data_IF_498160965279
#
_entry.id   IF_498160965279
#
_cell.length_a   1.000
_cell.length_b   1.000
_cell.length_c   1.000
_cell.angle_alpha   90.00
_cell.angle_beta   90.00
_cell.angle_gamma   90.00
#
_symmetry.space_group_name_H-M   'P 1'
#
loop_
_entity.id
_entity.type
_entity.pdbx_description
1 polymer ?
#
# COMPACT_ATOMS: atom_id res chain seq x y z
N UNK A 1 -22.73 7.38 -16.72
CA UNK A 1 -21.28 6.58 -16.49
C UNK A 1 -20.75 6.84 -14.90
N UNK A 2 -21.63 6.28 -13.71
CA UNK A 2 -21.34 6.79 -12.07
C UNK A 2 -20.84 5.13 -11.97
N UNK A 3 -21.12 4.15 -12.38
CA UNK A 3 -21.26 3.11 -11.44
C UNK A 3 -19.79 2.10 -11.43
N UNK A 4 -18.85 2.30 -11.62
CA UNK A 4 -17.93 2.08 -11.68
C UNK A 4 -17.04 2.22 -10.25
N UNK A 5 -17.54 3.08 -9.29
CA UNK A 5 -16.33 3.18 -7.89
C UNK A 5 -17.13 2.57 -7.19
N UNK A 6 -18.22 2.25 -7.45
CA UNK A 6 -18.63 1.32 -6.07
C UNK A 6 -17.86 -0.10 -5.62
N UNK A 7 -17.36 -0.69 -6.60
CA UNK A 7 -16.70 -2.12 -6.55
C UNK A 7 -15.37 -1.79 -5.51
N UNK A 8 -14.34 -1.12 -5.67
CA UNK A 8 -13.16 -0.32 -5.12
C UNK A 8 -13.29 -0.70 -3.06
N UNK A 9 -14.55 -0.44 -2.68
CA UNK A 9 -14.40 -1.10 -1.29
C UNK A 9 -14.40 -2.22 -0.85
N UNK A 10 -15.29 -3.11 -1.39
CA UNK A 10 -14.84 -4.33 -1.63
C UNK A 10 -13.57 -5.20 -1.56
N UNK A 11 -12.39 -4.64 -1.98
CA UNK A 11 -10.98 -4.60 -2.53
C UNK A 11 -10.44 -4.24 -0.63
N UNK A 12 -10.32 -3.10 -0.07
CA UNK A 12 -9.88 -3.02 1.07
C UNK A 12 -10.40 -3.21 2.32
N UNK A 13 -11.90 -4.27 2.45
CA UNK A 13 -11.93 -5.02 3.82
C UNK A 13 -11.01 -6.17 3.81
N UNK A 14 -10.25 -6.42 2.28
CA UNK A 14 -9.98 -8.09 2.41
C UNK A 14 -8.48 -7.87 2.63
N UNK A 15 -7.48 -6.85 2.22
CA UNK A 15 -6.02 -6.67 2.86
C UNK A 15 -6.09 -6.41 4.07
N UNK A 16 -6.70 -5.65 5.17
CA UNK A 16 -6.63 -5.68 6.20
C UNK A 16 -6.60 -7.48 7.18
N UNK A 17 -7.32 -8.20 6.51
CA UNK A 17 -7.04 -9.72 7.04
C UNK A 17 -6.55 -10.73 6.22
N UNK A 18 -6.46 -10.22 5.12
CA UNK A 18 -4.58 -10.95 4.84
C UNK A 18 -3.27 -10.26 5.03
N UNK A 19 -2.97 -8.98 5.38
CA UNK A 19 -1.68 -9.05 5.86
C UNK A 19 -1.59 -9.19 7.50
N UNK A 20 -2.48 -9.91 8.27
CA UNK A 20 -2.50 -9.99 9.78
C UNK A 20 -2.08 -11.45 9.91
N UNK A 21 -2.73 -12.19 8.72
CA UNK A 21 -1.86 -13.60 8.68
C UNK A 21 -0.63 -14.16 7.67
N UNK A 22 -0.31 -12.77 6.82
CA UNK A 22 0.84 -12.96 6.16
C UNK A 22 2.47 -13.00 6.66
N UNK A 23 2.13 -11.95 8.00
CA UNK A 23 3.23 -11.36 8.51
C UNK A 23 3.66 -12.13 9.92
N UNK A 24 3.65 -13.17 10.07
CA UNK A 24 4.26 -13.92 10.76
C UNK A 24 5.77 -14.15 10.75
N UNK A 25 6.28 -13.23 11.96
CA UNK A 25 8.00 -13.23 11.82
C UNK A 25 8.77 -14.75 11.79
N UNK A 26 9.07 -15.17 11.19
CA UNK A 26 9.61 -16.69 11.88
C UNK A 26 10.85 -16.63 12.37
N UNK A 27 11.33 -15.39 13.01
CA UNK A 27 12.14 -15.34 13.75
C UNK A 27 11.51 -15.23 15.51
N UNK A 28 9.91 -14.72 15.38
CA UNK A 28 9.33 -14.60 16.71
C UNK A 28 9.41 -15.64 17.33
N UNK A 29 9.66 -15.84 18.72
CA UNK A 29 9.73 -17.36 19.33
C UNK A 29 7.72 -17.74 19.96
N UNK A 30 7.31 -18.44 19.03
CA UNK A 30 6.24 -19.04 19.77
C UNK A 30 7.24 -20.30 20.47
N UNK A 31 6.36 -20.54 21.50
CA UNK A 31 7.03 -21.30 22.36
C UNK A 31 6.56 -22.46 21.34
N UNK A 32 7.33 -24.12 21.30
CA UNK A 32 6.90 -25.20 20.52
C UNK A 32 6.10 -25.29 19.06
N UNK A 33 7.36 -24.90 17.86
CA UNK A 33 7.42 -26.02 16.79
C UNK A 33 9.20 -25.08 16.50
N UNK A 34 9.74 -26.44 16.18
CA UNK A 34 11.51 -25.88 15.20
C UNK A 34 12.11 -24.64 15.12
N UNK A 35 12.48 -24.18 15.66
CA UNK A 35 13.66 -23.21 15.48
C UNK A 35 13.37 -23.47 13.76
N UNK A 36 12.93 -21.98 12.99
CA UNK A 36 13.23 -22.18 11.72
C UNK A 36 15.09 -21.97 11.45
N UNK A 37 15.48 -23.27 10.92
CA UNK A 37 16.83 -23.35 10.84
C UNK A 37 17.24 -22.43 9.49
N UNK A 38 18.69 -21.20 9.82
CA UNK A 38 18.80 -20.79 8.11
C UNK A 38 18.88 -21.57 7.14
N UNK A 39 18.68 -21.56 5.49
CA UNK A 39 18.99 -21.88 4.73
C UNK A 39 20.52 -21.85 4.64
N UNK A 40 20.95 -20.67 5.10
CA UNK A 40 22.16 -20.39 4.88
C UNK A 40 22.45 -18.72 5.41
N UNK A 41 23.77 -18.20 5.57
CA UNK A 41 24.09 -17.51 6.13
C UNK A 41 25.09 -16.31 5.15
N UNK A 42 24.63 -14.89 4.91
CA UNK A 42 25.30 -14.34 3.99
C UNK A 42 26.47 -13.78 4.80
N UNK A 43 27.84 -13.48 4.07
CA UNK A 43 29.12 -12.67 4.61
C UNK A 43 28.63 -11.46 5.49
N UNK A 44 27.83 -10.54 5.58
CA UNK A 44 27.20 -9.84 6.37
C UNK A 44 26.46 -10.09 7.63
N UNK A 45 25.94 -11.87 7.67
CA UNK A 45 26.16 -11.97 9.07
C UNK A 45 24.42 -12.22 8.75
N UNK A 46 23.44 -12.28 7.69
CA UNK A 46 22.34 -11.91 7.52
C UNK A 46 22.05 -13.46 7.26
N UNK A 47 20.89 -13.96 8.32
CA UNK A 47 20.52 -15.43 7.98
C UNK A 47 19.23 -15.14 6.85
N UNK A 48 19.02 -16.05 5.99
CA UNK A 48 18.77 -16.27 5.14
C UNK A 48 17.48 -17.69 5.76
N UNK A 49 16.22 -17.44 5.44
CA UNK A 49 15.30 -18.96 5.07
C UNK A 49 14.67 -18.67 3.61
N UNK A 50 14.67 -19.93 2.91
CA UNK A 50 14.15 -19.94 1.37
C UNK A 50 12.60 -21.20 1.84
N UNK A 51 11.80 -21.01 1.13
CA UNK A 51 10.96 -22.58 1.21
C UNK A 51 10.28 -21.92 -0.27
N UNK A 52 10.20 -23.51 -0.61
CA UNK A 52 9.14 -23.69 -1.55
C UNK A 52 7.63 -23.75 -0.87
N UNK A 53 6.75 -22.74 -1.63
CA UNK A 53 5.60 -23.19 -1.55
C UNK A 53 4.83 -23.30 -2.73
N UNK A 54 3.51 -23.54 -2.15
CA UNK A 54 2.58 -24.25 -3.23
C UNK A 54 2.40 -23.17 -4.63
N UNK A 55 2.58 -21.72 -4.52
CA UNK A 55 2.17 -20.64 -5.25
C UNK A 55 3.84 -20.27 -5.59
N UNK A 56 4.82 -20.73 -5.57
CA UNK A 56 6.33 -20.23 -6.02
C UNK A 56 7.00 -20.02 -4.65
N UNK A 57 7.82 -19.35 -4.77
CA UNK A 57 9.14 -19.06 -3.64
C UNK A 57 9.34 -18.05 -2.29
N UNK A 58 9.39 -18.20 -1.25
CA UNK A 58 9.43 -16.98 -0.68
C UNK A 58 11.24 -17.26 0.07
N UNK A 59 11.10 -15.95 0.56
CA UNK A 59 12.46 -15.75 0.96
C UNK A 59 12.70 -14.42 2.39
N UNK A 60 12.64 -14.98 3.39
CA UNK A 60 12.84 -14.60 4.81
C UNK A 60 14.20 -13.65 4.94
N UNK A 61 15.05 -12.71 5.19
CA UNK A 61 16.18 -12.08 5.81
C UNK A 61 15.75 -11.94 6.98
N UNK A 62 17.46 -11.82 8.33
CA UNK A 62 17.13 -11.32 9.34
C UNK A 62 18.56 -10.61 9.08
N UNK A 63 18.55 -9.39 9.36
CA UNK A 63 19.79 -8.58 9.29
C UNK A 63 20.31 -8.40 10.70
N UNK A 64 21.99 -8.72 10.68
CA UNK A 64 22.32 -7.70 11.65
C UNK A 64 21.95 -7.23 12.90
N UNK A 65 21.10 -6.01 12.27
CA UNK A 65 20.91 -4.21 13.01
C UNK A 65 19.36 -5.05 12.86
N UNK A 66 18.80 -6.13 13.22
CA UNK A 66 17.43 -7.02 13.48
C UNK A 66 16.66 -6.09 12.31
N UNK A 67 17.04 -5.73 11.05
CA UNK A 67 15.79 -5.53 10.52
C UNK A 67 15.17 -7.01 9.81
N UNK A 68 14.11 -6.74 9.22
CA UNK A 68 13.45 -8.21 8.84
C UNK A 68 13.37 -7.66 7.17
N UNK A 69 13.68 -8.26 6.17
CA UNK A 69 13.22 -8.28 4.50
C UNK A 69 12.23 -9.92 4.49
N UNK A 70 11.22 -9.56 3.76
CA UNK A 70 10.34 -10.41 3.21
C UNK A 70 10.30 -11.03 1.74
N UNK A 71 10.46 -11.43 0.77
CA UNK A 71 10.49 -11.33 -0.65
C UNK A 71 9.33 -12.80 -1.21
N UNK A 72 8.38 -12.47 -1.72
CA UNK A 72 8.17 -13.66 -2.01
C UNK A 72 7.37 -13.61 -3.96
N UNK A 73 7.57 -15.22 -4.28
CA UNK A 73 7.89 -15.22 -5.83
C UNK A 73 6.82 -15.61 -6.13
N UNK A 74 6.23 -15.67 -7.63
CA UNK A 74 4.98 -16.44 -8.10
C UNK A 74 5.99 -18.18 -8.66
N UNK A 75 5.04 -19.32 -9.52
CA UNK A 75 5.73 -20.24 -9.91
C UNK A 75 6.83 -20.06 -11.09
N UNK A 76 6.40 -18.87 -11.71
CA UNK A 76 7.61 -17.94 -12.41
C UNK A 76 8.84 -17.83 -12.42
N UNK A 77 8.65 -17.38 -10.82
CA UNK A 77 10.09 -16.67 -10.44
C UNK A 77 10.37 -15.19 -10.61
N UNK A 78 8.79 -14.41 -10.19
CA UNK A 78 8.58 -13.14 -10.79
C UNK A 78 7.95 -13.14 -9.24
N UNK A 79 8.94 -11.71 -8.88
CA UNK A 79 8.36 -10.72 -7.45
C UNK A 79 6.61 -10.30 -7.83
N UNK A 80 5.92 -11.07 -6.70
CA UNK A 80 4.71 -10.24 -6.80
C UNK A 80 4.61 -9.24 -5.25
N UNK A 81 5.56 -9.94 -4.20
CA UNK A 81 5.10 -8.88 -2.73
C UNK A 81 6.53 -9.10 -2.24
N UNK A 82 7.09 -8.01 -2.04
CA UNK A 82 8.03 -7.80 -1.11
C UNK A 82 7.68 -7.19 0.30
N UNK A 83 8.44 -6.58 1.55
CA UNK A 83 8.04 -6.33 2.72
C UNK A 83 9.62 -6.08 3.35
N UNK A 84 9.59 -5.23 4.12
CA UNK A 84 11.17 -4.48 4.94
C UNK A 84 10.84 -3.75 5.80
N UNK A 85 10.86 -4.09 7.42
CA UNK A 85 11.15 -3.86 9.06
C UNK A 85 12.24 -3.65 9.42
N UNK A 86 12.17 -2.25 10.07
CA UNK A 86 13.35 -2.23 11.29
C UNK A 86 12.39 -1.85 12.65
N UNK A 87 12.82 -1.32 13.42
CA UNK A 87 12.27 -0.92 14.42
C UNK A 87 10.88 0.31 14.55
N UNK A 88 11.58 0.95 13.61
CA UNK A 88 10.99 2.62 13.78
C UNK A 88 10.02 2.86 12.06
N UNK A 89 10.73 1.52 11.18
CA UNK A 89 9.81 1.84 9.65
C UNK A 89 9.50 0.88 9.32
N UNK A 90 8.19 0.43 8.38
CA UNK A 90 8.05 -0.65 7.44
C UNK A 90 7.52 0.11 6.36
N UNK A 91 7.87 -0.94 5.26
CA UNK A 91 7.37 -0.60 3.86
C UNK A 91 7.37 -2.28 3.20
N UNK A 92 6.27 -1.76 2.41
CA UNK A 92 5.32 -3.28 1.49
C UNK A 92 5.44 -2.63 0.08
N UNK A 93 5.81 -3.71 -1.31
CA UNK A 93 4.95 -3.24 -2.28
C UNK A 93 4.09 -4.32 -2.93
N UNK A 94 3.35 -4.79 -3.72
CA UNK A 94 2.45 -5.89 -4.12
C UNK A 94 2.96 -5.45 -5.74
N UNK A 95 2.79 -6.47 -6.82
CA UNK A 95 3.04 -5.76 -8.01
C UNK A 95 2.03 -6.76 -8.73
N UNK A 96 1.90 -6.91 -9.76
CA UNK A 96 1.01 -7.21 -10.66
C UNK A 96 1.87 -8.49 -11.45
N UNK A 97 0.90 -9.52 -12.80
CA UNK A 97 1.69 -9.99 -13.45
C UNK A 97 2.52 -9.40 -14.56
N UNK A 98 2.55 -8.30 -14.57
CA UNK A 98 3.54 -7.76 -15.44
C UNK A 98 4.25 -7.06 -14.58
N UNK A 99 4.56 -7.08 -13.19
CA UNK A 99 5.65 -7.32 -12.59
C UNK A 99 5.30 -5.56 -12.30
N UNK A 100 4.34 -4.65 -12.27
CA UNK A 100 4.23 -3.18 -12.26
C UNK A 100 3.66 -3.19 -10.91
N UNK A 101 4.30 -2.26 -10.07
CA UNK A 101 3.59 -2.02 -8.44
C UNK A 101 2.22 -1.25 -8.34
N UNK A 102 1.03 -2.08 -7.99
CA UNK A 102 -0.24 -2.13 -7.93
C UNK A 102 -0.43 -1.41 -6.54
N UNK A 103 0.55 -1.77 -5.63
CA UNK A 103 0.29 -1.15 -3.99
C UNK A 103 1.48 -0.70 -3.42
N UNK A 104 1.52 -0.13 -2.66
CA UNK A 104 2.49 0.12 -2.19
C UNK A 104 1.85 0.66 -0.03
N UNK A 105 2.93 0.49 0.76
CA UNK A 105 2.48 1.12 1.76
C UNK A 105 3.85 1.44 2.64
N UNK A 106 3.68 2.54 3.35
CA UNK A 106 5.25 3.04 4.41
C UNK A 106 4.45 3.51 5.43
N UNK A 107 5.08 2.75 6.88
CA UNK A 107 4.83 3.05 8.28
C UNK A 107 5.92 3.65 8.57
N UNK A 108 5.60 4.32 9.81
CA UNK A 108 6.35 5.14 10.82
C UNK A 108 5.96 4.74 12.36
N UNK A 109 6.76 4.14 12.62
CA UNK A 109 6.11 3.59 14.58
C UNK A 109 7.48 4.66 15.62
N UNK A 110 6.81 5.22 16.44
CA UNK A 110 7.59 6.06 17.84
C UNK A 110 7.86 4.93 18.50
N UNK A 111 8.85 5.61 19.36
CA UNK A 111 9.80 4.99 20.40
C UNK A 111 8.92 3.57 20.85
N UNK A 112 7.25 3.85 21.23
CA UNK A 112 6.54 2.62 22.06
C UNK A 112 6.10 2.12 20.92
N UNK A 113 6.61 1.48 20.01
CA UNK A 113 6.20 0.69 18.74
C UNK A 113 4.66 1.43 18.31
N UNK A 114 4.49 2.33 18.82
CA UNK A 114 3.20 2.94 18.03
C UNK A 114 2.61 3.74 16.78
N UNK A 115 1.66 3.50 15.69
CA UNK A 115 2.02 3.63 15.01
C UNK A 115 1.87 5.64 14.47
N UNK A 116 3.05 5.91 14.14
CA UNK A 116 2.96 7.50 13.84
C UNK A 116 2.27 8.11 12.69
N UNK A 117 2.89 7.21 11.81
CA UNK A 117 1.83 7.81 10.39
C UNK A 117 1.82 6.11 9.51
N UNK A 118 1.25 6.53 8.43
CA UNK A 118 1.18 5.18 7.14
C UNK A 118 0.78 6.03 6.32
N UNK A 119 1.17 5.81 5.05
CA UNK A 119 0.51 6.29 3.81
C UNK A 119 0.19 4.44 3.26
N UNK A 120 -0.37 4.41 2.12
CA UNK A 120 -1.16 3.44 1.74
C UNK A 120 -1.70 3.95 0.40
N UNK A 121 -1.02 3.38 -0.81
CA UNK A 121 -0.65 4.08 -2.29
C UNK A 121 -1.09 2.56 -3.00
N UNK A 122 -2.36 2.90 -3.93
CA UNK A 122 -2.96 1.58 -4.52
C UNK A 122 -2.73 2.38 -6.21
N UNK A 123 -2.48 1.48 -6.76
CA UNK A 123 -2.02 2.41 -8.66
C UNK A 123 -2.72 1.49 -9.55
N UNK A 124 -3.26 1.83 -10.89
CA UNK A 124 -4.01 1.04 -11.76
C UNK A 124 -3.41 1.49 -12.86
N UNK A 125 -2.93 0.58 -13.64
CA UNK A 125 -2.52 1.06 -15.13
C UNK A 125 -3.30 1.16 -16.22
N UNK A 126 -3.21 1.93 -17.22
CA UNK A 126 -3.92 1.98 -18.97
C UNK A 126 -3.08 0.45 -19.31
N UNK A 127 -3.51 0.04 -20.89
CA UNK A 127 -3.24 -1.35 -21.28
C UNK A 127 -2.05 -0.95 -21.37
N UNK A 128 -1.72 0.78 -22.01
CA UNK A 128 -0.37 0.75 -22.72
C UNK A 128 1.04 0.59 -21.20
N UNK A 129 0.38 0.50 -20.27
CA UNK A 129 1.58 0.39 -19.00
C UNK A 129 2.00 1.65 -18.17
N UNK A 130 1.03 2.50 -18.61
CA UNK A 130 1.18 4.14 -17.91
C UNK A 130 0.15 4.28 -16.73
N UNK A 131 0.53 4.99 -15.76
CA UNK A 131 -0.52 5.31 -14.60
C UNK A 131 -1.97 5.93 -14.70
N UNK A 132 -2.98 4.78 -14.68
CA UNK A 132 -4.33 5.54 -14.58
C UNK A 132 -4.87 5.82 -13.53
N UNK A 133 -4.58 5.52 -12.69
CA UNK A 133 -5.05 6.23 -11.16
C UNK A 133 -4.37 5.89 -10.08
N UNK A 134 -3.91 6.93 -9.41
CA UNK A 134 -3.01 6.36 -7.84
C UNK A 134 -4.11 7.09 -6.57
N UNK A 135 -4.55 6.04 -5.94
CA UNK A 135 -5.38 6.77 -4.53
C UNK A 135 -4.22 6.83 -3.70
N UNK A 136 -4.06 7.60 -2.84
CA UNK A 136 -2.93 7.87 -1.37
C UNK A 136 -4.17 8.15 -0.36
N UNK A 137 -3.78 6.91 0.81
CA UNK A 137 -4.54 7.21 1.75
C UNK A 137 -3.25 7.62 3.11
N UNK A 138 -3.63 8.71 3.68
CA UNK A 138 -1.96 8.78 5.11
C UNK A 138 -3.20 8.85 6.22
N UNK A 139 -2.36 8.12 7.20
CA UNK A 139 -3.12 8.22 8.52
C UNK A 139 -1.79 8.65 9.51
N UNK A 140 -2.35 9.44 10.64
CA UNK A 140 -3.45 9.97 11.12
C UNK A 140 -4.52 10.72 10.75
N UNK A 141 -5.25 10.78 10.47
CA UNK A 141 -6.15 12.23 9.43
C UNK A 141 -7.55 11.21 8.29
N UNK A 142 -6.68 10.38 8.27
CA UNK A 142 -7.59 9.34 6.97
C UNK A 142 -7.86 10.57 5.80
N UNK A 143 -6.79 10.86 5.21
CA UNK A 143 -6.85 11.66 4.31
C UNK A 143 -6.66 10.43 2.55
N UNK A 144 -8.04 10.65 2.24
CA UNK A 144 -7.55 9.76 0.97
C UNK A 144 -7.53 10.90 -0.50
N UNK A 145 -6.33 11.13 -1.04
CA UNK A 145 -6.15 11.58 -2.32
C UNK A 145 -6.29 10.49 -3.58
N UNK A 146 -7.38 10.98 -4.48
CA UNK A 146 -7.20 10.41 -6.01
C UNK A 146 -6.61 11.22 -7.11
N UNK A 147 -6.09 10.65 -8.07
CA UNK A 147 -5.23 11.23 -8.89
C UNK A 147 -5.76 10.16 -9.89
N UNK A 148 -6.40 10.83 -11.23
CA UNK A 148 -6.55 10.30 -12.33
C UNK A 148 -5.75 10.98 -13.39
N UNK A 149 -5.30 9.84 -14.36
CA UNK A 149 -3.95 10.34 -15.62
C UNK A 149 -4.45 9.39 -17.03
N UNK A 150 -4.34 10.18 -17.89
CA UNK A 150 -4.64 9.99 -19.08
C UNK A 150 -3.73 9.03 -19.91
N UNK A 151 -3.95 8.68 -20.97
CA UNK A 151 -2.50 7.66 -21.51
C UNK A 151 -1.36 8.12 -21.84
N UNK A 152 -0.98 9.46 -21.57
CA UNK A 152 0.01 10.02 -21.81
C UNK A 152 1.15 10.49 -20.25
N UNK A 153 0.47 9.93 -19.42
CA UNK A 153 0.60 10.46 -17.68
C UNK A 153 0.20 11.86 -17.32
N UNK A 154 -0.83 12.63 -18.27
CA UNK A 154 -0.98 13.79 -17.76
C UNK A 154 -2.26 13.41 -16.72
N UNK A 155 -1.89 13.91 -15.24
CA UNK A 155 -2.72 14.35 -14.55
C UNK A 155 -4.35 15.22 -15.31
N UNK A 156 -5.31 14.33 -15.06
CA UNK A 156 -6.86 14.54 -14.96
C UNK A 156 -7.86 15.57 -14.29
N UNK A 157 -6.91 14.65 -13.47
CA UNK A 157 -8.88 14.91 -12.13
C UNK A 157 -7.68 14.59 -10.91
N UNK A 158 -7.94 15.56 -9.69
CA UNK A 158 -7.66 15.27 -8.06
C UNK A 158 -8.25 15.59 -7.48
N UNK A 159 -8.95 14.16 -6.50
CA UNK A 159 -9.74 15.05 -5.22
C UNK A 159 -8.80 14.96 -4.27
N UNK A 160 -9.33 15.48 -2.94
CA UNK A 160 -8.73 15.06 -1.81
C UNK A 160 -10.13 15.01 -0.98
N UNK A 161 -10.29 13.92 -0.20
CA UNK A 161 -11.33 13.49 0.76
C UNK A 161 -10.50 13.82 2.01
N UNK A 162 -11.31 14.18 3.31
CA UNK A 162 -11.20 14.23 4.09
C UNK A 162 -12.66 13.72 5.12
N UNK A 163 -13.05 12.97 5.93
CA UNK A 163 -14.15 12.81 6.44
C UNK A 163 -14.83 12.64 5.35
N UNK A 164 -16.26 13.75 5.78
CA UNK A 164 -17.28 14.18 4.54
C UNK A 164 -16.84 14.97 3.66
N UNK A 165 -16.14 15.77 3.22
CA UNK A 165 -15.17 16.80 2.24
C UNK A 165 -14.64 16.23 1.57
N UNK A 166 -15.18 16.20 0.36
CA UNK A 166 -14.44 16.21 -0.90
C UNK A 166 -13.82 17.65 -1.63
N UNK A 167 -12.47 17.80 -1.96
CA UNK A 167 -12.23 19.04 -2.73
C UNK A 167 -11.60 18.65 -3.87
N UNK A 168 -11.87 18.97 -5.13
CA UNK A 168 -11.54 19.03 -6.60
C UNK A 168 -10.72 19.62 -6.57
N UNK A 169 -9.59 19.59 -7.41
CA UNK A 169 -8.33 20.71 -7.57
C UNK A 169 -8.08 20.40 -9.30
N UNK A 170 -7.74 21.80 -9.77
CA UNK A 170 -7.35 21.46 -11.33
C UNK A 170 -5.62 20.99 -11.17
N UNK A 171 -5.31 21.13 -12.87
CA UNK A 171 -3.96 20.86 -13.14
C UNK A 171 -3.11 21.08 -12.83
N UNK A 172 -3.00 22.35 -12.02
CA UNK A 172 -1.98 23.24 -10.96
C UNK A 172 -1.95 22.95 -9.52
N UNK A 173 -2.87 22.69 -9.02
CA UNK A 173 -3.36 21.72 -7.71
C UNK A 173 -4.00 23.16 -6.78
N UNK A 174 -4.57 24.11 -7.91
CA UNK A 174 -5.18 25.23 -7.42
C UNK A 174 -6.82 24.27 -6.78
N UNK A 175 -7.83 24.73 -5.94
CA UNK A 175 -8.95 23.84 -6.21
C UNK A 175 -9.86 24.83 -6.56
N UNK A 176 -10.83 23.91 -7.19
CA UNK A 176 -12.13 24.11 -7.90
C UNK A 176 -13.72 24.20 -7.18
N UNK A 177 -13.86 23.15 -6.55
CA UNK A 177 -14.88 22.79 -5.63
C UNK A 177 -14.79 22.21 -4.62
N UNK A 178 -15.62 22.44 -4.02
CA UNK A 178 -15.92 21.36 -2.73
C UNK A 178 -17.35 20.86 -2.60
N UNK A 179 -17.59 19.47 -1.62
CA UNK A 179 -18.30 19.00 -1.93
C UNK A 179 -18.53 18.83 -0.16
N UNK A 180 -19.61 18.59 0.37
CA UNK A 180 -20.05 18.41 1.44
C UNK A 180 -21.20 17.59 1.72
N UNK A 181 -20.46 16.31 2.15
CA UNK A 181 -21.88 15.49 2.57
C UNK A 181 -22.35 15.37 4.16
N UNK A 182 -23.74 16.19 3.86
CA UNK A 182 -24.36 16.14 5.25
C UNK A 182 -25.27 15.28 5.76
N UNK A 183 -25.03 14.13 5.40
CA UNK A 183 -25.67 12.94 5.72
C UNK A 183 -27.17 12.75 5.30
N UNK A 184 -28.05 12.52 5.94
CA UNK A 184 -29.83 13.42 5.66
C UNK A 184 -29.59 14.90 5.42
N UNK A 185 -29.04 15.23 5.09
CA UNK A 185 -29.37 16.86 4.61
C UNK A 185 -28.64 16.89 3.14
N UNK A 186 -28.37 15.83 2.58
CA UNK A 186 -27.76 16.05 1.69
C UNK A 186 -26.19 16.71 1.34
N UNK A 187 -25.95 16.18 -0.34
CA UNK A 187 -24.40 17.51 -0.23
C UNK A 187 -24.61 18.84 -0.72
N UNK A 188 -24.20 19.34 -0.32
CA UNK A 188 -23.75 20.90 -0.62
C UNK A 188 -22.21 20.93 -1.24
N UNK A 189 -22.61 21.63 -2.07
CA UNK A 189 -21.63 22.19 -3.63
C UNK A 189 -21.23 23.78 -3.67
N UNK A 190 -19.62 23.85 -3.38
CA UNK A 190 -19.42 25.15 -3.43
C UNK A 190 -18.24 25.00 -4.61
N UNK A 191 -18.55 26.38 -5.22
CA UNK A 191 -17.96 26.55 -6.54
C UNK A 191 -16.70 27.67 -5.83
N UNK A 192 -15.09 27.08 -6.24
CA UNK A 192 -14.46 27.80 -5.63
C UNK A 192 -13.39 28.68 -6.79
N UNK A 193 -13.29 28.18 -8.18
CA UNK A 193 -12.85 28.89 -8.93
C UNK A 193 -12.86 30.09 -9.42
N UNK A 194 -13.48 31.34 -8.37
CA UNK A 194 -13.55 32.23 -9.02
C UNK A 194 -12.79 32.86 -7.44
N UNK A 195 -12.01 32.14 -6.56
CA UNK A 195 -11.21 32.76 -5.50
C UNK A 195 -9.75 33.19 -5.84
#
# INVERSE_FOLDING_TARGET
MYDYIKDTRFFAVNINTMTKNFFVNPFEKKPEKDPMTPSYIKSDGTQVIEKDEEFGKTVYEKCPDGALIFRSYNKQGKLWLDFARNLNFEIGHRYDEDGRMVYKYDSVYDENNVLAKKNEYDIEYHDNGKKKLEVVTTFPGNITTYMQYDENEKRIEKIVERGTVKTYYDENDKPIKREIDRGSGGIITEDLSGR
#
